data_IF_455115410901
#
_entry.id   IF_455115410901
#
_cell.length_a   1.000
_cell.length_b   1.000
_cell.length_c   1.000
_cell.angle_alpha   90.00
_cell.angle_beta   90.00
_cell.angle_gamma   90.00
#
_symmetry.space_group_name_H-M   'P 1'
#
loop_
_entity.id
_entity.type
_entity.pdbx_description
1 polymer ?
#
# COMPACT_ATOMS: atom_id res chain seq x y z
N UNK A 1 -10.71 -17.38 -12.25
CA UNK A 1 -9.40 -16.52 -12.08
C UNK A 1 -8.78 -16.96 -10.53
N UNK A 2 -7.53 -17.54 -10.74
CA UNK A 2 -6.84 -17.52 -9.50
C UNK A 2 -5.63 -16.61 -8.88
N UNK A 3 -6.08 -15.67 -7.76
CA UNK A 3 -5.56 -14.99 -7.45
C UNK A 3 -3.82 -15.04 -6.01
N UNK A 4 -3.09 -14.88 -6.06
CA UNK A 4 -2.26 -15.00 -4.84
C UNK A 4 -1.96 -13.34 -4.10
N UNK A 5 -2.39 -13.23 -2.84
CA UNK A 5 -2.37 -12.30 -2.20
C UNK A 5 -0.80 -12.30 -0.91
N UNK A 6 -0.24 -11.26 -0.88
CA UNK A 6 0.78 -11.39 -0.29
C UNK A 6 1.11 -9.76 0.26
N UNK A 7 1.60 -9.22 1.78
CA UNK A 7 1.46 -8.37 2.06
C UNK A 7 3.08 -8.06 2.77
N UNK A 8 3.58 -7.17 3.19
CA UNK A 8 4.32 -7.00 4.58
C UNK A 8 5.84 -7.62 4.04
N UNK A 9 6.04 -7.31 2.84
CA UNK A 9 7.15 -7.92 2.65
C UNK A 9 8.79 -7.33 3.09
N UNK A 10 8.19 -5.54 3.48
CA UNK A 10 9.23 -5.06 4.23
C UNK A 10 10.75 -4.57 3.83
N UNK A 11 10.68 -4.49 2.01
CA UNK A 11 12.25 -4.20 2.00
C UNK A 11 12.85 -3.43 1.80
N UNK A 12 14.36 -3.77 2.36
CA UNK A 12 14.75 -2.47 2.77
C UNK A 12 14.80 -2.06 4.80
N UNK A 13 13.88 -2.98 5.17
CA UNK A 13 13.75 -2.99 7.03
C UNK A 13 14.81 -3.33 7.47
N UNK A 14 15.73 -2.35 8.47
CA UNK A 14 16.58 -3.18 8.73
C UNK A 14 16.84 -3.56 9.96
N UNK A 15 15.41 -4.19 10.38
CA UNK A 15 15.02 -4.84 11.11
C UNK A 15 15.04 -6.14 10.56
N UNK A 16 15.49 -7.08 9.30
CA UNK A 16 16.02 -8.00 8.90
C UNK A 16 14.42 -8.89 8.78
N UNK A 17 13.19 -7.60 8.19
CA UNK A 17 12.12 -8.10 7.85
C UNK A 17 11.60 -8.79 6.68
N UNK A 18 12.66 -7.98 5.71
CA UNK A 18 12.63 -8.20 4.52
C UNK A 18 12.85 -9.77 4.16
N UNK A 19 12.39 -10.55 4.87
CA UNK A 19 12.13 -12.25 4.53
C UNK A 19 12.95 -12.65 2.73
N UNK A 20 11.89 -12.20 2.13
CA UNK A 20 11.82 -12.52 0.96
C UNK A 20 13.21 -12.08 -0.01
N UNK A 21 13.50 -11.33 0.61
CA UNK A 21 15.27 -11.07 -0.25
C UNK A 21 16.00 -12.02 0.08
N UNK A 22 16.42 -13.25 0.48
CA UNK A 22 16.64 -14.27 1.00
C UNK A 22 15.55 -15.84 0.26
N UNK A 23 16.73 -16.12 -0.53
CA UNK A 23 16.61 -17.03 -1.99
C UNK A 23 16.00 -18.55 -1.51
N UNK A 24 16.14 -18.34 0.00
CA UNK A 24 14.88 -19.66 0.57
C UNK A 24 13.88 -19.44 0.73
N UNK A 25 13.48 -17.73 0.48
CA UNK A 25 11.89 -17.80 1.23
C UNK A 25 11.53 -17.62 -0.72
N UNK A 26 12.13 -17.00 -1.76
CA UNK A 26 11.68 -17.36 -2.53
C UNK A 26 11.30 -18.05 -3.31
N UNK A 27 12.45 -19.67 -2.88
CA UNK A 27 11.84 -20.63 -3.23
C UNK A 27 10.91 -21.48 -2.79
N UNK A 28 10.17 -20.76 -1.76
CA UNK A 28 9.29 -21.19 -1.28
C UNK A 28 7.75 -20.71 -1.88
N UNK A 29 7.71 -19.07 -1.93
CA UNK A 29 7.04 -18.41 -2.67
C UNK A 29 7.03 -19.18 -4.14
N UNK A 30 7.92 -19.37 -5.27
CA UNK A 30 7.68 -19.64 -6.44
C UNK A 30 6.57 -20.85 -6.71
N UNK A 31 6.40 -21.52 -6.07
CA UNK A 31 5.62 -22.91 -6.54
C UNK A 31 4.33 -22.32 -6.11
N UNK A 32 3.75 -21.20 -5.51
CA UNK A 32 2.43 -20.63 -5.39
C UNK A 32 2.17 -19.81 -6.54
N UNK A 33 3.31 -19.42 -7.32
CA UNK A 33 2.93 -18.43 -8.11
C UNK A 33 2.38 -19.47 -9.75
N UNK A 34 2.42 -20.55 -9.09
CA UNK A 34 2.09 -20.84 -10.59
C UNK A 34 0.46 -21.48 -10.78
N UNK A 35 -0.23 -21.39 -11.95
CA UNK A 35 -1.09 -21.32 -12.97
C UNK A 35 -2.11 -20.07 -11.39
N UNK A 36 -1.46 -18.90 -10.93
CA UNK A 36 -2.39 -17.85 -10.74
C UNK A 36 -2.58 -17.09 -11.92
N UNK A 37 -3.67 -16.21 -12.11
CA UNK A 37 -3.63 -15.54 -13.01
C UNK A 37 -3.49 -14.24 -12.66
N UNK A 38 -3.85 -13.92 -11.25
CA UNK A 38 -3.12 -12.07 -10.58
C UNK A 38 -2.83 -12.42 -9.13
N UNK A 39 -1.44 -11.61 -8.91
CA UNK A 39 -0.49 -11.93 -7.58
C UNK A 39 -1.11 -10.05 -7.36
N UNK A 40 -1.04 -9.77 -6.20
CA UNK A 40 -2.01 -8.97 -5.52
C UNK A 40 -1.01 -8.81 -4.06
N UNK A 41 -0.27 -7.35 -4.27
CA UNK A 41 0.50 -6.56 -3.28
C UNK A 41 0.07 -6.09 -2.25
N UNK A 42 -0.71 -6.42 -1.31
CA UNK A 42 -1.14 -5.83 -0.27
C UNK A 42 -0.35 -5.22 1.05
N UNK A 43 -0.09 -3.90 0.50
CA UNK A 43 0.93 -3.02 1.34
C UNK A 43 1.71 -3.30 1.83
N UNK A 44 2.85 -2.25 2.07
CA UNK A 44 4.13 -2.36 3.21
C UNK A 44 5.55 -3.51 2.11
N UNK A 45 5.34 -3.54 0.93
CA UNK A 45 6.57 -3.89 0.13
C UNK A 45 7.44 -3.73 -0.08
N UNK A 46 7.65 -2.09 0.51
CA UNK A 46 9.04 -1.40 0.74
C UNK A 46 9.17 -1.11 2.07
N UNK A 47 10.59 -0.50 2.85
CA UNK A 47 10.47 0.03 3.90
C UNK A 47 11.35 1.20 4.04
N UNK A 48 10.79 2.24 3.14
CA UNK A 48 11.04 3.17 2.84
C UNK A 48 11.48 4.60 4.21
N UNK A 49 11.33 3.96 5.31
CA UNK A 49 11.11 5.06 6.62
C UNK A 49 12.76 5.12 6.90
N UNK A 50 13.24 3.90 6.95
CA UNK A 50 14.87 3.86 7.83
C UNK A 50 15.57 3.23 6.57
N UNK A 51 15.14 3.17 5.31
CA UNK A 51 16.45 2.50 4.42
C UNK A 51 16.28 3.27 2.92
N UNK A 52 17.10 3.16 1.93
CA UNK A 52 17.24 4.64 0.64
C UNK A 52 16.39 3.49 0.06
N UNK A 53 15.77 3.94 -1.02
CA UNK A 53 15.07 3.54 -1.98
C UNK A 53 15.81 2.58 -2.82
N UNK A 54 17.25 3.03 -2.91
CA UNK A 54 17.66 2.35 -3.72
C UNK A 54 18.35 1.14 -2.98
N UNK A 55 18.33 0.76 -1.91
CA UNK A 55 18.43 -0.13 -0.89
C UNK A 55 17.60 -0.99 -1.02
N UNK A 56 16.41 -0.55 -1.02
CA UNK A 56 15.20 -1.28 -1.02
C UNK A 56 14.70 -1.68 -2.30
N UNK A 57 14.93 -1.21 -3.19
CA UNK A 57 14.52 -1.68 -4.35
C UNK A 57 15.75 -2.96 -5.02
N UNK A 58 16.89 -2.88 -4.71
CA UNK A 58 18.14 -3.72 -4.35
C UNK A 58 17.66 -5.13 -3.99
N UNK A 59 17.30 -4.89 -2.69
CA UNK A 59 17.00 -6.34 -1.76
C UNK A 59 15.68 -6.69 -2.33
N UNK A 60 14.58 -6.09 -3.26
CA UNK A 60 13.70 -6.36 -3.52
C UNK A 60 13.92 -7.29 -5.29
N UNK A 61 15.19 -7.06 -5.81
CA UNK A 61 15.68 -7.49 -6.94
C UNK A 61 15.35 -9.26 -7.33
N UNK A 62 15.16 -10.27 -6.51
CA UNK A 62 15.26 -11.45 -6.61
C UNK A 62 13.45 -12.00 -6.49
N UNK A 63 12.50 -11.46 -5.66
CA UNK A 63 11.02 -10.93 -6.23
C UNK A 63 11.11 -10.79 -7.50
N UNK A 64 11.65 -9.14 -7.94
CA UNK A 64 11.38 -9.17 -8.83
C UNK A 64 11.33 -9.69 -10.40
N UNK A 65 12.32 -10.74 -10.06
CA UNK A 65 13.09 -11.44 -11.14
C UNK A 65 11.88 -12.52 -11.18
N UNK A 66 11.91 -13.10 -9.66
CA UNK A 66 10.67 -14.51 -9.66
C UNK A 66 9.27 -14.30 -10.86
N UNK A 67 8.92 -12.44 -10.22
CA UNK A 67 7.92 -11.68 -10.84
C UNK A 67 7.79 -11.55 -12.29
N UNK A 68 8.93 -11.19 -12.70
CA UNK A 68 9.20 -11.21 -14.11
C UNK A 68 8.99 -12.66 -15.16
N UNK A 69 9.47 -13.73 -14.21
CA UNK A 69 9.61 -15.14 -14.71
C UNK A 69 8.42 -15.72 -14.62
N UNK A 70 7.34 -15.66 -13.47
CA UNK A 70 6.17 -16.37 -13.22
C UNK A 70 4.88 -15.32 -14.05
N UNK A 71 4.64 -14.23 -13.84
CA UNK A 71 3.62 -13.55 -13.78
C UNK A 71 3.86 -12.72 -15.42
N UNK A 72 4.86 -12.59 -16.50
CA UNK A 72 4.67 -12.25 -17.36
C UNK A 72 3.11 -12.21 -18.20
N UNK A 73 2.71 -11.39 -18.94
CA UNK A 73 0.99 -11.13 -19.45
C UNK A 73 0.25 -11.33 -18.51
N UNK A 74 0.49 -11.90 -16.93
CA UNK A 74 -0.35 -11.38 -16.07
C UNK A 74 -0.76 -10.50 -15.45
N UNK A 75 -1.78 -10.40 -14.40
CA UNK A 75 -1.96 -8.98 -13.74
C UNK A 75 -1.40 -8.97 -12.31
N UNK A 76 -0.61 -7.92 -12.09
CA UNK A 76 -0.07 -7.51 -10.99
C UNK A 76 -0.73 -6.22 -10.10
N UNK A 77 -1.11 -6.25 -9.18
CA UNK A 77 -2.05 -5.14 -8.17
C UNK A 77 -1.10 -4.50 -7.35
N UNK A 78 -0.61 -3.52 -7.08
CA UNK A 78 0.14 -3.06 -6.00
C UNK A 78 -0.97 -2.13 -5.13
N UNK A 79 -1.28 -2.23 -3.93
CA UNK A 79 -1.87 -1.14 -2.72
C UNK A 79 -0.88 -0.86 -2.19
N UNK A 80 -0.71 0.54 -2.07
CA UNK A 80 0.63 0.93 -1.21
C UNK A 80 0.16 0.72 0.02
N UNK A 81 0.52 0.15 0.86
CA UNK A 81 0.66 0.54 2.36
C UNK A 81 0.99 1.88 3.08
N UNK A 82 1.62 2.21 3.98
CA UNK A 82 2.02 2.82 5.07
C UNK A 82 3.65 3.14 4.95
N UNK A 83 4.23 2.11 4.96
CA UNK A 83 5.63 1.86 4.80
C UNK A 83 5.76 2.55 3.41
N UNK A 84 5.08 2.23 2.29
CA UNK A 84 5.16 2.65 0.66
C UNK A 84 5.29 4.15 0.70
N UNK A 85 4.79 5.10 1.65
CA UNK A 85 4.72 6.45 1.44
C UNK A 85 5.32 6.96 0.40
N UNK A 86 6.80 7.10 0.03
CA UNK A 86 7.17 7.27 -0.44
C UNK A 86 7.02 7.27 -2.15
N UNK A 87 6.54 5.98 -2.54
CA UNK A 87 5.78 6.17 -3.90
C UNK A 87 4.40 6.59 -3.91
N UNK A 88 3.63 7.43 -2.77
CA UNK A 88 2.75 7.73 -2.73
C UNK A 88 2.36 9.21 -2.56
N UNK A 89 3.78 9.58 -2.23
CA UNK A 89 4.02 11.09 -1.59
C UNK A 89 4.88 11.73 -2.24
N UNK A 90 5.54 11.11 -3.76
CA UNK A 90 6.62 11.88 -4.19
C UNK A 90 5.69 12.63 -4.90
N UNK A 91 4.74 12.73 -5.83
CA UNK A 91 3.79 13.56 -6.43
C UNK A 91 3.54 15.30 -5.80
N UNK A 92 3.51 14.77 -4.37
CA UNK A 92 3.36 15.76 -3.21
C UNK A 92 4.68 15.92 -3.23
N UNK A 93 5.69 15.73 -2.73
CA UNK A 93 6.96 16.55 -2.51
C UNK A 93 7.23 17.08 -3.91
N UNK A 94 7.24 16.54 -5.09
CA UNK A 94 7.71 16.93 -6.44
C UNK A 94 7.06 18.37 -6.55
N UNK A 95 5.79 18.45 -6.39
CA UNK A 95 5.32 19.74 -6.40
C UNK A 95 5.42 20.61 -5.19
N UNK A 96 5.58 20.48 -4.17
CA UNK A 96 6.25 21.11 -3.23
C UNK A 96 7.73 21.52 -3.75
N UNK A 97 8.73 20.83 -3.97
CA UNK A 97 10.25 21.35 -4.83
C UNK A 97 9.85 21.86 -5.65
N UNK A 98 8.99 22.15 -6.66
CA UNK A 98 8.77 22.87 -7.64
C UNK A 98 8.14 24.40 -7.22
N UNK A 99 7.16 24.21 -6.22
CA UNK A 99 6.78 25.34 -5.40
C UNK A 99 7.38 26.04 -4.80
N UNK A 100 8.59 25.58 -3.90
CA UNK A 100 9.84 26.35 -3.44
C UNK A 100 10.66 26.84 -4.50
N UNK A 101 11.18 26.12 -5.11
CA UNK A 101 11.96 26.71 -6.53
C UNK A 101 11.27 28.15 -7.23
N UNK A 102 10.23 28.04 -7.32
CA UNK A 102 8.88 29.23 -7.96
C UNK A 102 8.94 30.34 -7.16
N UNK A 103 9.54 30.06 -5.93
CA UNK A 103 9.10 31.08 -4.50
C UNK A 103 7.79 31.53 -3.86
N UNK A 104 7.03 29.95 -4.37
CA UNK A 104 5.74 30.14 -3.59
C UNK A 104 5.33 29.50 -2.40
N UNK A 105 5.93 30.31 -1.71
CA UNK A 105 5.60 29.58 0.01
C UNK A 105 4.43 29.24 0.67
N UNK A 106 3.18 29.22 0.10
CA UNK A 106 1.80 29.18 0.85
C UNK A 106 0.77 28.14 0.09
N UNK A 107 0.98 26.59 0.65
CA UNK A 107 0.50 25.76 0.88
C UNK A 107 0.69 24.36 1.79
N UNK A 108 1.19 24.28 3.01
CA UNK A 108 0.63 23.22 3.65
C UNK A 108 -0.66 23.00 3.92
N UNK A 109 -1.49 22.10 3.23
CA UNK A 109 -2.41 21.43 4.07
C UNK A 109 -2.81 21.54 5.05
N UNK A 110 -3.23 22.37 6.05
CA UNK A 110 -3.42 22.06 7.62
C UNK A 110 -4.18 20.98 8.09
N UNK A 111 -3.30 20.15 8.24
CA UNK A 111 -3.36 18.97 8.95
C UNK A 111 -4.07 19.09 10.41
N UNK A 112 -4.02 19.91 10.99
CA UNK A 112 -4.93 20.17 12.59
C UNK A 112 -6.05 20.59 12.64
N UNK A 113 -6.34 21.04 11.35
CA UNK A 113 -7.82 21.53 11.15
C UNK A 113 -8.63 20.79 10.94
N UNK A 114 -9.95 20.86 11.70
CA UNK A 114 -11.06 19.67 11.35
C UNK A 114 -11.58 19.15 9.91
N UNK A 115 -10.83 20.45 9.08
CA UNK A 115 -11.37 20.15 7.56
C UNK A 115 -10.18 18.78 6.89
N UNK A 116 -8.98 19.10 7.05
CA UNK A 116 -8.18 17.74 6.96
C UNK A 116 -8.52 16.83 8.24
N UNK A 117 -8.76 16.95 9.15
CA UNK A 117 -9.41 15.24 10.11
C UNK A 117 -10.78 15.21 9.69
N UNK A 118 -11.61 15.99 8.64
CA UNK A 118 -12.96 14.95 8.15
C UNK A 118 -12.21 14.62 6.93
N UNK A 119 -10.88 14.96 6.22
CA UNK A 119 -10.57 14.05 5.30
C UNK A 119 -9.74 12.60 5.42
N UNK A 120 -8.94 13.13 6.22
CA UNK A 120 -8.65 11.90 7.12
C UNK A 120 -9.77 10.81 7.30
N UNK A 121 -10.59 11.17 7.85
CA UNK A 121 -11.85 10.22 8.20
C UNK A 121 -12.69 9.64 7.26
N UNK A 122 -12.81 10.60 5.76
CA UNK A 122 -13.34 10.02 4.46
C UNK A 122 -12.61 8.38 4.18
N UNK A 123 -11.10 8.88 4.48
CA UNK A 123 -9.86 7.91 3.71
C UNK A 123 -9.01 6.44 4.71
N UNK A 124 -9.68 7.02 5.80
CA UNK A 124 -9.48 5.96 7.04
C UNK A 124 -9.96 5.01 7.89
N UNK A 125 -9.02 3.88 7.51
CA UNK A 125 -9.34 2.38 8.81
C UNK A 125 -9.76 2.73 9.82
N UNK A 126 -10.89 1.60 9.70
CA UNK A 126 -11.49 0.38 9.26
C UNK A 126 -12.83 0.93 8.15
N UNK A 127 -13.03 2.05 7.63
CA UNK A 127 -13.74 2.52 6.65
C UNK A 127 -14.15 1.46 5.72
N UNK A 128 -13.37 0.98 4.97
CA UNK A 128 -13.63 0.21 3.85
C UNK A 128 -12.79 -1.03 3.73
N UNK A 129 -13.45 -2.24 3.10
CA UNK A 129 -13.39 -3.42 2.99
C UNK A 129 -13.12 -4.05 0.98
N UNK A 130 -12.30 -4.62 0.62
CA UNK A 130 -12.54 -5.80 -0.66
C UNK A 130 -13.14 -6.56 -0.57
N UNK A 131 -14.51 -6.86 -0.38
CA UNK A 131 -14.61 -8.32 -0.71
C UNK A 131 -14.49 -8.99 -2.16
N UNK A 132 -13.45 -9.85 -2.54
CA UNK A 132 -13.26 -10.58 -3.36
C UNK A 132 -13.83 -11.99 -3.42
N UNK A 133 -15.05 -12.43 -4.26
CA UNK A 133 -15.87 -13.68 -3.73
C UNK A 133 -15.66 -14.18 -5.43
N UNK A 134 -15.20 -15.60 -5.44
CA UNK A 134 -15.10 -16.32 -6.67
C UNK A 134 -16.44 -16.50 -7.95
N UNK A 135 -17.78 -16.39 -6.73
CA UNK A 135 -18.76 -16.34 -7.28
C UNK A 135 -19.10 -15.24 -8.08
N UNK A 136 -18.48 -14.01 -7.48
CA UNK A 136 -18.99 -12.47 -7.96
C UNK A 136 -17.38 -12.42 -9.44
N UNK A 137 -17.63 -11.65 -10.26
CA UNK A 137 -17.53 -11.09 -11.50
C UNK A 137 -16.68 -10.08 -11.34
N UNK A 138 -16.53 -9.44 -10.38
CA UNK A 138 -16.21 -7.76 -9.65
C UNK A 138 -16.29 -8.28 -8.55
N UNK A 139 -14.71 -7.82 -8.50
CA UNK A 139 -14.69 -7.02 -6.48
C UNK A 139 -15.23 -6.42 -5.60
N UNK A 140 -16.12 -6.18 -4.83
CA UNK A 140 -16.93 -5.94 -4.26
C UNK A 140 -16.45 -4.51 -2.94
N UNK A 141 -16.62 -3.40 -2.83
CA UNK A 141 -15.78 -2.45 -1.63
C UNK A 141 -16.87 -2.69 -0.82
N UNK A 142 -16.52 -2.47 0.24
CA UNK A 142 -17.93 -2.64 1.56
C UNK A 142 -17.14 -1.67 2.43
N UNK A 143 -18.27 -0.65 2.93
CA UNK A 143 -18.18 0.41 3.73
C UNK A 143 -18.26 -0.05 5.22
N UNK A 144 -17.26 -0.65 5.46
CA UNK A 144 -17.64 -1.62 7.19
C UNK A 144 -17.73 -0.28 8.41
N UNK A 145 -17.84 0.81 8.05
CA UNK A 145 -18.14 1.71 9.29
C UNK A 145 -18.68 2.82 8.91
N UNK A 146 -19.14 3.04 7.84
CA UNK A 146 -19.90 3.94 7.05
C UNK A 146 -21.43 4.74 7.93
N UNK A 147 -21.85 3.67 8.72
CA UNK A 147 -22.65 3.97 9.71
C UNK A 147 -21.89 4.93 11.06
N UNK A 148 -20.89 4.79 11.42
CA UNK A 148 -19.94 5.51 12.19
C UNK A 148 -19.46 6.33 11.69
N UNK A 149 -19.26 7.07 10.56
CA UNK A 149 -18.59 7.77 9.76
C UNK A 149 -19.33 9.20 10.56
N UNK A 150 -18.66 10.48 11.00
CA UNK A 150 -18.69 11.35 11.52
C UNK A 150 -19.54 12.25 10.60
N UNK A 151 -18.79 12.10 9.36
CA UNK A 151 -19.33 13.29 7.84
C UNK A 151 -20.90 12.62 7.59
N UNK A 152 -21.22 11.14 8.07
CA UNK A 152 -22.62 10.32 7.60
C UNK A 152 -22.89 11.03 8.56
N UNK A 153 -22.97 11.06 9.75
CA UNK A 153 -23.98 11.62 10.77
C UNK A 153 -23.55 11.09 11.78
N UNK A 154 -22.93 9.88 12.01
CA UNK A 154 -22.69 9.13 12.76
C UNK A 154 -22.17 9.14 14.19
N UNK A 155 -21.95 8.85 14.60
CA UNK A 155 -21.52 8.75 16.21
C UNK A 155 -20.52 9.23 16.67
N UNK A 156 -19.45 8.95 15.21
CA UNK A 156 -17.85 8.61 15.30
C UNK A 156 -17.37 7.31 16.45
N UNK A 157 -16.00 7.15 16.27
CA UNK A 157 -15.80 6.18 16.97
C UNK A 157 -15.41 6.59 18.68
N UNK A 158 -16.29 5.64 19.61
CA UNK A 158 -16.87 5.70 20.59
C UNK A 158 -15.40 5.87 21.32
N UNK A 159 -15.32 6.60 22.72
CA UNK A 159 -14.29 7.17 23.41
C UNK A 159 -13.52 5.94 23.89
N UNK A 160 -12.00 6.03 23.73
CA UNK A 160 -11.22 5.24 24.35
C UNK A 160 -11.83 4.74 26.04
N UNK A 161 -12.27 3.76 26.07
CA UNK A 161 -12.29 3.32 28.36
C UNK A 161 -10.71 3.42 28.74
#
# INVERSE_FOLDING_TARGET
MRALVISDTHFGAWTGRDLPKEEFFLERLAPQLEGIDELIFLGDLFDFLFGSVDDAVDAADGLLKLNAAKMAGKRLVFLAGNHDHHLVYRDVEDRLHARLAAGSWIYEPDLGSRQAYARYLRYAWPGTAVLIDSEAPEPQLLGMLADLSPLAGGPGLPGRA
#
